data_IF_376998322581
#
_entry.id   IF_376998322581
#
_cell.length_a   1.000
_cell.length_b   1.000
_cell.length_c   1.000
_cell.angle_alpha   90.00
_cell.angle_beta   90.00
_cell.angle_gamma   90.00
#
_symmetry.space_group_name_H-M   'P 1'
#
loop_
_entity.id
_entity.type
_entity.pdbx_description
1 polymer ?
#
# COMPACT_ATOMS: atom_id res chain seq x y z
N UNK A 1 21.86 26.15 15.12
CA UNK A 1 22.35 24.62 15.97
C UNK A 1 20.83 24.20 16.23
N UNK A 2 19.90 24.86 16.98
CA UNK A 2 18.57 24.49 17.31
C UNK A 2 17.99 23.18 16.25
N UNK A 3 17.79 23.90 15.04
CA UNK A 3 16.83 23.66 14.60
C UNK A 3 17.36 22.06 13.91
N UNK A 4 18.61 21.58 13.81
CA UNK A 4 19.20 20.43 13.28
C UNK A 4 19.10 19.37 14.33
N UNK A 5 18.86 20.14 15.50
CA UNK A 5 18.13 19.13 16.76
C UNK A 5 17.36 18.54 16.70
N UNK A 6 16.03 19.68 16.21
CA UNK A 6 14.93 19.40 16.47
C UNK A 6 14.83 18.43 15.16
N UNK A 7 14.87 18.21 13.93
CA UNK A 7 14.69 17.37 13.16
C UNK A 7 15.51 16.10 13.29
N UNK A 8 16.74 16.16 14.13
CA UNK A 8 17.26 14.61 13.87
C UNK A 8 16.21 13.77 15.33
N UNK A 9 15.95 14.74 15.92
CA UNK A 9 14.86 13.74 16.85
C UNK A 9 13.21 13.71 16.30
N UNK A 10 12.63 14.44 15.31
CA UNK A 10 11.19 13.73 14.46
C UNK A 10 11.82 12.97 13.51
N UNK A 11 13.14 12.35 12.76
CA UNK A 11 13.51 11.60 12.10
C UNK A 11 14.04 10.38 12.46
N UNK A 12 14.39 10.55 14.26
CA UNK A 12 14.47 9.18 15.03
C UNK A 12 14.00 8.26 14.96
N UNK A 13 14.20 7.08 15.36
CA UNK A 13 12.83 5.93 15.72
C UNK A 13 12.16 6.19 16.87
N UNK A 14 12.63 6.75 18.17
CA UNK A 14 12.31 7.14 19.22
C UNK A 14 10.89 8.91 18.70
N UNK A 15 10.38 9.06 18.02
CA UNK A 15 9.59 9.83 18.14
C UNK A 15 8.19 9.27 18.40
N UNK A 16 7.33 10.54 18.73
CA UNK A 16 6.61 10.53 19.61
C UNK A 16 5.39 9.41 18.92
N UNK A 17 4.76 8.78 19.42
CA UNK A 17 3.41 8.11 18.30
C UNK A 17 2.65 8.39 17.20
N UNK A 18 2.41 9.87 17.53
CA UNK A 18 2.06 10.84 16.17
C UNK A 18 2.86 11.02 15.18
N UNK A 19 4.32 11.43 15.32
CA UNK A 19 5.41 11.19 14.06
C UNK A 19 5.59 10.24 13.90
N UNK A 20 5.56 9.30 14.58
CA UNK A 20 5.94 8.05 13.87
C UNK A 20 4.52 7.48 12.86
N UNK A 21 2.95 7.94 13.48
CA UNK A 21 1.98 7.52 12.66
C UNK A 21 1.95 8.06 11.35
N UNK A 22 2.60 9.11 11.48
CA UNK A 22 3.11 10.57 9.92
C UNK A 22 4.03 10.16 9.27
N UNK A 23 5.55 9.53 9.54
CA UNK A 23 5.86 8.59 9.06
C UNK A 23 5.86 7.08 8.79
N UNK A 24 4.98 6.58 9.18
CA UNK A 24 4.40 5.43 8.70
C UNK A 24 3.10 6.19 7.56
N UNK A 25 2.20 6.30 7.80
CA UNK A 25 1.35 7.34 6.30
C UNK A 25 2.08 7.45 5.32
N UNK A 26 3.15 8.34 5.55
CA UNK A 26 4.13 8.78 4.39
C UNK A 26 4.36 7.94 3.75
N UNK A 27 4.82 6.40 4.47
CA UNK A 27 5.80 5.04 4.04
C UNK A 27 4.71 4.53 3.22
N UNK A 28 3.45 4.30 3.68
CA UNK A 28 2.15 3.95 2.96
C UNK A 28 1.79 4.46 1.80
N UNK A 29 1.78 5.90 1.54
CA UNK A 29 1.44 6.90 0.65
C UNK A 29 2.90 6.15 -0.91
N UNK A 30 4.03 5.95 -0.36
CA UNK A 30 4.96 5.23 -1.43
C UNK A 30 4.63 4.53 -1.57
N UNK A 31 4.23 3.40 -0.89
CA UNK A 31 3.94 2.01 -1.04
C UNK A 31 2.52 1.98 -2.30
N UNK A 32 1.94 2.88 -2.07
CA UNK A 32 0.60 3.03 -2.64
C UNK A 32 1.29 3.41 -4.03
N UNK A 33 1.90 3.97 -4.23
CA UNK A 33 2.15 4.37 -5.51
C UNK A 33 3.27 3.95 -6.06
N UNK A 34 4.04 2.71 -5.54
CA UNK A 34 4.87 1.63 -6.20
C UNK A 34 3.49 0.78 -6.43
N UNK A 35 2.83 0.33 -5.78
CA UNK A 35 1.79 -0.38 -6.37
C UNK A 35 1.06 -0.30 -7.56
N UNK A 36 0.55 1.17 -7.56
CA UNK A 36 0.11 1.57 -8.51
C UNK A 36 1.55 1.26 -9.67
N UNK A 37 2.20 2.23 -9.98
CA UNK A 37 3.39 1.73 -11.21
C UNK A 37 3.59 -0.15 -11.50
N UNK A 38 3.53 -0.86 -10.06
CA UNK A 38 3.84 -2.05 -10.21
C UNK A 38 2.57 -2.82 -11.10
N UNK A 39 1.42 -2.25 -10.31
CA UNK A 39 0.40 -2.87 -11.24
C UNK A 39 0.52 -2.69 -12.96
N UNK A 40 0.65 -1.22 -12.95
CA UNK A 40 0.12 -0.45 -14.30
C UNK A 40 1.78 -1.63 -15.77
N UNK A 41 2.74 -1.88 -14.92
CA UNK A 41 3.93 -2.68 -15.72
C UNK A 41 3.52 -3.48 -15.64
N UNK A 42 2.89 -4.60 -14.46
CA UNK A 42 2.78 -5.81 -14.38
C UNK A 42 1.41 -6.35 -15.99
N UNK A 43 0.61 -5.14 -15.80
CA UNK A 43 -0.91 -5.53 -16.33
C UNK A 43 -0.23 -4.88 -17.98
N UNK A 44 0.65 -4.52 -18.01
CA UNK A 44 1.31 -4.30 -19.64
C UNK A 44 2.11 -5.06 -20.13
N UNK A 45 2.72 -5.59 -19.48
CA UNK A 45 4.13 -6.48 -19.67
C UNK A 45 4.05 -8.00 -19.84
N UNK A 46 3.48 -8.25 -18.71
CA UNK A 46 3.24 -9.43 -18.27
C UNK A 46 2.37 -10.08 -18.13
N UNK A 47 0.92 -9.48 -18.09
CA UNK A 47 -0.54 -10.23 -18.03
C UNK A 47 -0.89 -9.01 -18.11
N UNK A 48 -1.07 -8.71 -19.75
CA UNK A 48 -2.04 -7.52 -20.25
C UNK A 48 -3.30 -8.22 -20.43
N UNK A 49 -3.83 -6.57 -19.53
CA UNK A 49 -5.56 -6.23 -18.87
C UNK A 49 -5.35 -4.86 -18.59
N UNK A 50 -4.51 -4.16 -18.96
CA UNK A 50 -4.61 -2.69 -19.29
C UNK A 50 -5.04 -2.22 -20.97
N UNK A 51 -6.45 -1.50 -20.91
CA UNK A 51 -7.15 -1.42 -22.02
C UNK A 51 -6.98 -0.15 -22.43
N UNK A 52 -7.19 0.31 -23.68
CA UNK A 52 -7.09 1.60 -24.15
C UNK A 52 -7.80 2.59 -23.40
N UNK A 53 -9.16 2.03 -22.98
CA UNK A 53 -10.08 3.32 -22.51
C UNK A 53 -9.97 3.47 -20.30
N UNK A 54 -8.84 3.02 -20.42
CA UNK A 54 -8.23 2.94 -18.63
C UNK A 54 -7.53 4.75 -19.02
N UNK A 55 -7.98 5.22 -18.00
CA UNK A 55 -7.68 6.73 -17.74
C UNK A 55 -6.13 7.39 -17.85
N UNK A 56 -5.47 6.55 -17.07
CA UNK A 56 -3.96 6.35 -17.15
C UNK A 56 -3.10 6.20 -18.39
N UNK A 57 -3.67 4.95 -19.41
CA UNK A 57 -3.47 4.33 -20.67
C UNK A 57 -3.47 5.71 -21.33
N UNK A 58 -4.78 6.59 -21.36
CA UNK A 58 -5.20 7.71 -22.51
C UNK A 58 -4.18 8.83 -21.99
N UNK A 59 -3.92 8.83 -20.67
CA UNK A 59 -2.52 9.95 -20.45
C UNK A 59 -1.22 9.49 -20.69
N UNK A 60 -0.99 8.20 -20.40
CA UNK A 60 0.00 7.78 -21.28
C UNK A 60 0.36 7.74 -22.54
N UNK A 61 -0.84 7.42 -23.78
CA UNK A 61 -0.83 7.70 -24.90
C UNK A 61 -0.83 9.21 -25.63
N UNK A 62 -1.58 10.34 -24.52
CA UNK A 62 -1.41 11.18 -24.74
C UNK A 62 0.19 12.00 -24.53
N UNK A 63 0.81 11.64 -23.37
CA UNK A 63 1.89 12.64 -23.15
C UNK A 63 3.18 11.61 -23.47
N UNK A 64 3.16 10.18 -24.35
CA UNK A 64 4.24 9.53 -24.29
C UNK A 64 4.01 9.01 -26.28
N UNK A 65 2.70 8.81 -26.77
CA UNK A 65 2.58 7.69 -27.60
C UNK A 65 2.59 6.45 -27.59
N UNK A 66 2.53 6.15 -26.05
CA UNK A 66 2.20 4.73 -25.57
C UNK A 66 1.02 4.38 -26.10
N UNK A 67 0.87 3.16 -27.27
CA UNK A 67 -0.04 2.20 -27.56
C UNK A 67 -0.66 1.25 -26.35
N UNK A 68 -1.74 1.20 -25.92
CA UNK A 68 -2.44 -0.44 -25.42
C UNK A 68 -2.19 -1.32 -26.00
N UNK A 69 -1.60 -2.53 -24.69
CA UNK A 69 -1.34 -3.91 -25.26
C UNK A 69 -2.37 -4.38 -25.86
N UNK A 70 -2.49 -5.35 -26.48
CA UNK A 70 -3.97 -6.30 -26.91
C UNK A 70 -4.28 -7.13 -26.08
N UNK A 71 -5.44 -6.84 -25.39
CA UNK A 71 -5.79 -7.32 -23.95
C UNK A 71 -7.00 -8.00 -25.01
N UNK A 72 -6.70 -9.52 -24.20
CA UNK A 72 -7.94 -10.94 -24.29
C UNK A 72 -9.14 -10.79 -23.30
N UNK A 73 -10.14 -10.56 -23.32
CA UNK A 73 -11.24 -10.27 -22.73
C UNK A 73 -11.62 -11.43 -21.60
N UNK A 74 -11.29 -12.22 -21.97
CA UNK A 74 -11.62 -13.65 -21.20
C UNK A 74 -10.53 -13.58 -20.17
N UNK A 75 -9.65 -12.93 -20.43
CA UNK A 75 -7.87 -13.45 -19.58
C UNK A 75 -7.77 -12.16 -18.74
N UNK A 76 -8.68 -11.27 -19.01
CA UNK A 76 -8.27 -9.87 -18.39
C UNK A 76 -8.89 -9.52 -17.12
N UNK A 77 -9.70 -10.05 -16.23
CA UNK A 77 -10.09 -10.23 -14.92
C UNK A 77 -9.40 -11.57 -14.67
N UNK A 78 -9.00 -12.24 -14.76
CA UNK A 78 -7.08 -13.20 -14.33
C UNK A 78 -6.67 -12.70 -14.52
N UNK A 79 -5.64 -11.98 -15.53
CA UNK A 79 -5.00 -11.43 -15.71
C UNK A 79 -4.41 -9.74 -14.53
N UNK A 80 -5.67 -8.81 -14.09
CA UNK A 80 -5.84 -7.99 -13.26
C UNK A 80 -5.52 -8.78 -12.27
N UNK A 81 -6.00 -9.77 -11.93
CA UNK A 81 -5.69 -10.39 -10.42
C UNK A 81 -4.09 -10.53 -10.12
N UNK A 82 -3.64 -11.42 -11.18
CA UNK A 82 -2.49 -11.68 -11.15
C UNK A 82 -1.21 -10.37 -11.28
N UNK A 83 -1.79 -8.89 -11.87
CA UNK A 83 -0.66 -8.01 -11.70
C UNK A 83 -1.22 -7.41 -10.48
N UNK A 84 -2.25 -7.76 -9.96
CA UNK A 84 -2.55 -7.11 -8.50
C UNK A 84 -2.14 -8.04 -7.55
N UNK A 85 -1.65 -9.09 -7.40
CA UNK A 85 -0.88 -9.65 -6.56
C UNK A 85 0.30 -9.61 -6.24
N UNK A 86 1.23 -9.40 -7.90
CA UNK A 86 2.55 -9.01 -7.76
C UNK A 86 2.78 -7.80 -7.58
N UNK A 87 1.94 -6.71 -7.97
CA UNK A 87 1.94 -5.32 -7.04
C UNK A 87 1.74 -5.10 -6.21
N UNK A 88 0.88 -6.15 -5.32
CA UNK A 88 0.69 -6.38 -3.55
C UNK A 88 2.00 -6.69 -2.96
N UNK A 89 2.62 -7.69 -3.45
CA UNK A 89 4.15 -8.04 -3.14
C UNK A 89 5.22 -7.08 -2.88
N UNK A 90 5.11 -6.45 -4.44
CA UNK A 90 5.78 -5.27 -4.99
C UNK A 90 6.21 -4.38 -3.53
N UNK A 91 4.87 -3.25 -3.92
CA UNK A 91 4.86 -2.68 -2.91
C UNK A 91 5.05 -2.91 -1.06
N UNK A 92 4.47 -4.20 -0.77
CA UNK A 92 5.21 -4.85 0.52
C UNK A 92 6.26 -4.32 0.74
N UNK A 93 6.94 -5.27 0.05
CA UNK A 93 8.33 -4.98 -0.22
C UNK A 93 9.09 -3.81 0.10
N UNK A 94 8.73 -2.89 -0.79
CA UNK A 94 8.99 -1.17 -0.49
C UNK A 94 8.94 -0.83 0.94
N UNK A 95 7.28 -1.09 1.44
CA UNK A 95 6.54 -0.39 2.80
C UNK A 95 7.63 -0.85 3.46
N UNK A 96 7.61 -2.42 3.84
CA UNK A 96 8.60 -3.06 4.99
C UNK A 96 9.80 -2.39 4.96
N UNK A 97 10.61 -2.23 3.92
CA UNK A 97 11.79 -1.78 3.61
C UNK A 97 12.39 0.15 4.34
N UNK A 98 10.97 1.04 4.31
CA UNK A 98 10.87 1.89 4.76
C UNK A 98 10.35 1.90 5.83
N UNK A 99 9.38 1.36 6.40
CA UNK A 99 9.07 0.58 7.55
C UNK A 99 10.27 0.30 8.82
N UNK A 100 11.01 -0.77 8.18
CA UNK A 100 12.01 -1.18 8.73
C UNK A 100 13.19 -0.18 9.08
N UNK A 101 13.64 0.74 8.08
CA UNK A 101 15.19 1.97 8.04
C UNK A 101 14.54 2.90 8.81
N UNK A 102 13.14 3.29 8.75
CA UNK A 102 12.58 4.95 8.89
C UNK A 102 11.59 5.13 10.13
N UNK A 103 10.83 3.99 10.38
CA UNK A 103 9.67 4.19 10.86
C UNK A 103 10.09 3.61 12.07
N UNK A 104 9.84 2.32 12.14
CA UNK A 104 10.38 1.58 13.65
C UNK A 104 11.38 0.65 14.04
N UNK A 105 11.50 0.66 14.97
CA UNK A 105 12.78 0.19 14.89
C UNK A 105 12.95 -1.63 15.10
N UNK A 106 14.19 -2.40 14.27
CA UNK A 106 14.03 -3.28 13.65
C UNK A 106 14.78 -4.15 15.01
N UNK A 107 14.45 -5.73 14.64
CA UNK A 107 15.18 -6.45 15.92
C UNK A 107 14.84 -7.53 16.66
N UNK A 108 12.66 -6.97 16.80
CA UNK A 108 12.11 -8.11 17.50
C UNK A 108 12.15 -9.65 16.93
N UNK A 109 12.01 -9.69 15.81
CA UNK A 109 12.53 -11.36 15.22
C UNK A 109 13.61 -10.98 14.26
N UNK A 110 13.98 -12.06 13.31
CA UNK A 110 14.69 -12.65 12.31
C UNK A 110 13.87 -11.48 10.79
N UNK A 111 15.05 -11.27 10.21
CA UNK A 111 14.12 -10.52 9.17
C UNK A 111 13.45 -11.02 8.40
N UNK A 112 13.37 -12.08 7.80
CA UNK A 112 12.75 -13.04 7.32
C UNK A 112 11.08 -13.25 8.03
N UNK A 113 10.75 -12.96 9.52
CA UNK A 113 9.58 -13.32 9.88
C UNK A 113 9.11 -11.84 10.17
N UNK A 114 10.14 -10.99 10.60
CA UNK A 114 9.38 -9.41 10.52
C UNK A 114 8.78 -9.16 8.80
N UNK A 115 9.48 -9.36 7.69
CA UNK A 115 8.90 -9.39 6.52
C UNK A 115 7.38 -10.27 6.18
N UNK A 116 7.13 -11.75 6.81
CA UNK A 116 5.76 -12.59 7.22
C UNK A 116 5.49 -12.16 7.75
N UNK A 117 5.55 -11.36 8.94
CA UNK A 117 4.37 -10.75 9.69
C UNK A 117 3.93 -9.37 9.47
N UNK A 118 4.51 -9.06 8.48
CA UNK A 118 4.64 -7.25 7.86
C UNK A 118 3.22 -8.03 6.74
N UNK A 119 3.58 -9.00 5.79
CA UNK A 119 2.77 -9.33 4.43
C UNK A 119 1.61 -10.18 5.20
N UNK A 120 1.40 -10.49 6.15
CA UNK A 120 0.18 -11.32 6.87
C UNK A 120 -0.51 -9.59 7.78
N UNK A 121 0.33 -9.14 8.40
CA UNK A 121 -0.71 -8.29 9.02
C UNK A 121 -1.22 -7.19 7.46
N UNK A 122 -0.63 -7.04 6.62
CA UNK A 122 -1.01 -6.31 5.48
C UNK A 122 -2.29 -7.03 5.02
N UNK A 123 -2.05 -8.23 4.74
CA UNK A 123 -3.48 -8.81 4.09
C UNK A 123 -4.59 -9.13 5.26
N UNK A 124 -4.63 -8.97 6.32
CA UNK A 124 -5.33 -8.97 7.56
C UNK A 124 -6.44 -7.61 7.44
N UNK A 125 -5.21 -6.98 7.28
CA UNK A 125 -5.69 -5.49 6.96
C UNK A 125 -6.90 -4.87 5.82
N UNK A 126 -6.54 -5.60 4.72
CA UNK A 126 -7.04 -5.59 3.85
C UNK A 126 -7.94 -5.97 3.39
N UNK A 127 -8.76 -7.13 4.06
CA UNK A 127 -9.73 -7.52 4.45
C UNK A 127 -10.64 -7.38 5.36
N UNK A 128 -10.09 -6.77 6.27
CA UNK A 128 -11.07 -6.05 7.15
C UNK A 128 -11.11 -4.62 6.85
N UNK A 129 -10.94 -4.30 6.14
CA UNK A 129 -10.99 -2.54 5.29
C UNK A 129 -11.93 -3.30 4.19
N UNK A 130 -11.90 -3.94 3.40
CA UNK A 130 -12.47 -4.38 2.74
C UNK A 130 -14.06 -4.71 2.76
N UNK A 131 -14.35 -5.78 4.25
CA UNK A 131 -15.41 -6.36 4.60
C UNK A 131 -16.53 -4.76 5.71
N UNK A 132 -15.20 -4.03 6.71
CA UNK A 132 -15.92 -2.63 6.93
C UNK A 132 -16.83 -1.74 5.68
N UNK A 133 -16.19 -1.50 4.77
CA UNK A 133 -16.75 -0.87 3.86
C UNK A 133 -16.96 -1.13 3.00
N UNK A 134 -17.65 -2.92 3.25
CA UNK A 134 -19.05 -3.69 2.34
C UNK A 134 -20.45 -3.43 3.70
N UNK A 135 -19.97 -3.41 4.64
CA UNK A 135 -20.59 -3.30 5.92
C UNK A 135 -21.36 -1.77 5.87
N UNK A 136 -20.45 -1.13 5.78
CA UNK A 136 -21.17 0.64 5.59
C UNK A 136 -21.97 0.72 4.52
N UNK A 137 -21.91 0.13 3.28
CA UNK A 137 -22.55 0.50 1.91
C UNK A 137 -23.72 -0.13 2.38
N UNK A 138 -23.67 -1.87 2.45
CA UNK A 138 -24.82 -2.43 2.99
C UNK A 138 -26.20 -2.10 3.98
N UNK A 139 -24.97 -1.78 4.87
CA UNK A 139 -25.96 -2.09 6.30
C UNK A 139 -26.42 -0.32 6.18
N UNK A 140 -25.75 0.64 6.39
CA UNK A 140 -25.65 1.94 6.74
C UNK A 140 -26.10 2.73 5.56
N UNK A 141 -25.87 2.58 4.18
CA UNK A 141 -26.29 3.23 2.69
C UNK A 141 -25.07 3.95 2.56
N UNK A 142 -24.10 4.50 3.30
CA UNK A 142 -22.82 4.95 2.49
C UNK A 142 -22.60 5.09 1.51
N UNK A 143 -22.41 6.65 1.22
CA UNK A 143 -21.63 6.75 -0.41
C UNK A 143 -20.56 6.16 -0.54
N UNK A 144 -20.11 5.68 -1.50
CA UNK A 144 -18.57 4.43 -1.74
C UNK A 144 -17.52 5.75 -1.31
N UNK A 145 -17.60 6.67 -1.61
CA UNK A 145 -16.42 8.12 -1.42
C UNK A 145 -15.70 7.53 0.32
N UNK A 146 -17.13 7.71 1.40
CA UNK A 146 -17.11 7.70 2.78
C UNK A 146 -17.08 6.56 3.27
N UNK A 147 -17.31 5.20 2.36
CA UNK A 147 -17.12 3.77 3.42
C UNK A 147 -15.64 3.67 2.79
N UNK A 148 -15.37 3.95 1.77
CA UNK A 148 -13.96 3.86 0.87
C UNK A 148 -12.86 4.97 1.89
N UNK A 149 -13.17 5.85 2.10
CA UNK A 149 -12.53 6.84 3.28
C UNK A 149 -12.57 5.79 4.67
N UNK A 150 -13.08 4.73 4.88
CA UNK A 150 -13.28 4.80 6.51
C UNK A 150 -12.67 3.17 6.07
N UNK A 151 -12.19 2.43 5.06
CA UNK A 151 -11.41 1.34 4.04
C UNK A 151 -9.98 1.56 4.71
N UNK A 152 -9.36 2.82 3.92
CA UNK A 152 -8.26 3.14 4.18
C UNK A 152 -7.92 3.37 5.56
N UNK A 153 -8.65 4.02 6.18
CA UNK A 153 -8.18 4.59 7.47
C UNK A 153 -7.94 3.52 8.69
N UNK A 154 -9.41 2.74 8.59
CA UNK A 154 -9.22 1.37 9.03
C UNK A 154 -8.32 0.25 8.53
N UNK A 155 -8.04 0.64 7.60
CA UNK A 155 -6.60 -0.88 7.30
C UNK A 155 -5.69 0.30 7.72
N UNK A 156 -5.22 1.35 7.76
CA UNK A 156 -3.87 2.17 7.69
C UNK A 156 -3.66 2.17 9.43
N UNK A 157 -4.91 1.84 10.47
CA UNK A 157 -4.45 2.19 11.50
C UNK A 157 -4.46 0.94 12.18
N UNK A 158 -4.83 -0.42 11.37
CA UNK A 158 -4.54 -1.78 12.20
C UNK A 158 -2.87 -2.12 11.82
N UNK A 159 -3.14 -1.81 10.47
CA UNK A 159 -1.43 -1.71 10.27
C UNK A 159 -0.64 -0.92 11.21
N UNK A 160 -0.64 0.10 11.36
CA UNK A 160 0.16 0.59 12.32
C UNK A 160 0.23 0.01 13.75
N UNK A 161 -1.13 -0.52 14.58
CA UNK A 161 -0.87 -1.13 15.71
C UNK A 161 -0.01 -2.42 15.73
N UNK A 162 -0.74 -3.20 14.61
CA UNK A 162 0.07 -5.08 14.54
C UNK A 162 1.62 -4.64 13.76
N UNK A 163 1.70 -3.22 13.35
CA UNK A 163 3.39 -3.45 12.98
C UNK A 163 3.91 -2.88 14.11
N UNK A 164 3.29 -1.78 14.87
CA UNK A 164 4.27 -1.50 16.22
C UNK A 164 4.48 -2.44 17.08
N UNK A 165 3.52 -3.06 17.68
CA UNK A 165 3.14 -4.03 18.49
C UNK A 165 4.04 -5.56 18.77
N UNK A 166 3.22 -5.97 17.13
CA UNK A 166 3.46 -7.10 16.82
C UNK A 166 4.72 -7.64 15.62
N UNK A 167 5.26 -6.60 14.63
CA UNK A 167 6.11 -6.47 13.96
C UNK A 167 7.41 -6.27 14.50
N UNK A 168 7.66 -4.99 14.88
CA UNK A 168 8.44 -4.42 15.22
C UNK A 168 8.88 -3.78 16.94
N UNK A 169 9.90 -3.41 17.01
CA UNK A 169 10.15 -3.02 18.81
C UNK A 169 10.08 -1.55 18.98
N UNK A 170 8.73 -1.38 18.99
CA UNK A 170 7.86 -0.43 19.59
C UNK A 170 7.61 0.66 18.14
#
# INVERSE_FOLDING_TARGET
MSWQRNLNRYLSHEATPLVQFIKYSVAGGIATAVHIVAFFLAGFFLFPCVTAEDPLMKLLAALFGVSAPVVEEVLRARYAIYANTMAFIVSNVVCYIINRLFVFRPGRHHVIVEFLLFLAVSAISMVVGASLMGVLIKQFGLQTTYAFGANIFSSLAINYILRKFLVFKG
#
